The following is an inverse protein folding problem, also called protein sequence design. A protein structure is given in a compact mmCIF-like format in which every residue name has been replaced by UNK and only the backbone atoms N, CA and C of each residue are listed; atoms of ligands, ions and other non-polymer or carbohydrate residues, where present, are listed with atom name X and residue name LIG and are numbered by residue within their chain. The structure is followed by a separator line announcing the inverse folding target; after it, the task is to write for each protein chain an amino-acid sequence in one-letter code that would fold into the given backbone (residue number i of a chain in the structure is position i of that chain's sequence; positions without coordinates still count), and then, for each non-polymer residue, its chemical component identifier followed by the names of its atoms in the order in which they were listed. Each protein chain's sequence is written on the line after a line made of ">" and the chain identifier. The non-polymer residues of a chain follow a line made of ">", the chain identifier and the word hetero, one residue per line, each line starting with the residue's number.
data_IF_418942654052
#
_entry.id   IF_418942654052
#
_cell.length_a   1.000
_cell.length_b   1.000
_cell.length_c   1.000
_cell.angle_alpha   90.00
_cell.angle_beta   90.00
_cell.angle_gamma   90.00
#
_symmetry.space_group_name_H-M   'P 1'
#
loop_
_entity.id
_entity.type
_entity.pdbx_description
1 polymer ?
#
# COMPACT_ATOMS: atom_id res chain seq x y z
N UNK A 1 -40.48 28.23 24.17
CA UNK A 1 -39.29 27.47 23.33
C UNK A 1 -38.69 26.62 24.37
N UNK A 2 -38.86 25.67 24.84
CA UNK A 2 -38.07 24.70 25.88
C UNK A 2 -37.03 24.81 25.58
N UNK A 3 -35.76 25.40 26.46
CA UNK A 3 -34.30 25.22 26.23
C UNK A 3 -33.81 24.36 26.65
N UNK A 4 -33.62 22.89 25.29
CA UNK A 4 -33.29 21.92 25.71
C UNK A 4 -32.14 21.63 26.18
N UNK A 5 -31.49 21.90 26.97
CA UNK A 5 -30.19 21.68 27.70
C UNK A 5 -29.21 20.76 26.97
N UNK A 6 -28.58 20.94 26.01
CA UNK A 6 -27.89 19.53 25.41
C UNK A 6 -26.60 19.46 26.11
N UNK A 7 -26.82 18.16 26.88
CA UNK A 7 -25.80 17.77 27.79
C UNK A 7 -24.31 17.54 26.88
N UNK A 8 -22.91 17.62 27.43
CA UNK A 8 -21.91 17.77 26.80
C UNK A 8 -21.66 16.24 26.35
N UNK A 9 -22.17 15.22 26.97
CA UNK A 9 -22.52 13.62 26.86
C UNK A 9 -23.29 13.46 25.92
N UNK A 10 -24.14 14.19 25.41
CA UNK A 10 -24.86 14.38 24.29
C UNK A 10 -23.92 14.93 22.63
N UNK A 11 -23.34 15.99 22.66
CA UNK A 11 -22.45 16.71 21.86
C UNK A 11 -21.00 15.81 21.48
N UNK A 12 -20.78 15.39 22.48
CA UNK A 12 -19.19 14.03 22.62
C UNK A 12 -20.00 12.89 21.80
N UNK A 13 -21.05 12.56 22.20
CA UNK A 13 -21.07 11.33 21.42
C UNK A 13 -21.58 11.72 19.77
N UNK A 14 -22.46 12.72 19.20
CA UNK A 14 -22.94 13.00 18.18
C UNK A 14 -21.62 13.20 17.26
N UNK A 15 -20.86 14.22 17.68
CA UNK A 15 -19.40 14.47 16.94
C UNK A 15 -18.86 13.63 16.87
N UNK A 16 -18.36 12.37 18.05
CA UNK A 16 -17.63 11.18 17.72
C UNK A 16 -17.91 10.05 16.67
N UNK A 17 -19.79 9.97 16.95
CA UNK A 17 -19.94 9.24 15.74
C UNK A 17 -19.89 9.89 14.15
N UNK A 18 -19.98 11.05 14.06
CA UNK A 18 -19.68 11.86 12.79
C UNK A 18 -18.04 11.58 13.02
N UNK A 19 -17.29 12.23 13.36
CA UNK A 19 -15.49 12.22 13.34
C UNK A 19 -15.42 10.85 12.75
N UNK A 20 -15.66 9.26 13.42
CA UNK A 20 -15.91 8.31 13.05
C UNK A 20 -16.28 7.74 11.73
N UNK A 21 -17.26 8.58 11.65
CA UNK A 21 -18.03 7.78 10.18
C UNK A 21 -16.80 8.54 9.11
N UNK A 22 -16.84 9.81 9.09
CA UNK A 22 -16.01 10.73 8.26
C UNK A 22 -14.25 10.09 8.15
N UNK A 23 -13.77 9.52 8.98
CA UNK A 23 -12.81 8.87 9.26
C UNK A 23 -12.74 7.19 8.46
N UNK A 24 -13.77 6.85 8.82
CA UNK A 24 -14.04 5.07 8.10
C UNK A 24 -14.57 5.41 6.49
N UNK A 25 -14.97 6.42 6.26
CA UNK A 25 -15.18 7.03 4.76
C UNK A 25 -14.02 6.92 3.83
N UNK A 26 -13.16 7.83 4.66
CA UNK A 26 -11.64 8.36 4.24
C UNK A 26 -11.01 6.92 4.31
N UNK A 27 -10.53 5.80 4.96
CA UNK A 27 -10.04 4.52 5.35
C UNK A 27 -10.97 3.70 4.35
N UNK A 28 -12.04 3.79 4.41
CA UNK A 28 -12.25 2.72 2.87
C UNK A 28 -12.28 3.14 1.42
N UNK A 29 -12.40 4.97 1.30
CA UNK A 29 -11.87 5.13 0.02
C UNK A 29 -10.61 5.05 -0.38
N UNK A 30 -9.28 5.10 0.78
CA UNK A 30 -8.32 4.72 0.38
C UNK A 30 -7.75 3.63 0.13
N UNK A 31 -8.56 2.38 1.03
CA UNK A 31 -8.46 1.12 0.33
C UNK A 31 -9.14 0.39 -0.82
N UNK A 32 -10.08 1.51 -1.44
CA UNK A 32 -10.50 1.16 -2.63
C UNK A 32 -10.02 1.28 -3.35
N UNK A 33 -8.54 2.72 -3.48
CA UNK A 33 -7.78 3.27 -4.47
C UNK A 33 -6.80 2.35 -4.25
N UNK A 34 -6.10 1.84 -3.36
CA UNK A 34 -5.13 0.91 -3.68
C UNK A 34 -5.54 -0.56 -4.47
N UNK A 35 -7.09 -1.15 -3.86
CA UNK A 35 -6.87 -1.93 -4.76
C UNK A 35 -7.59 -1.98 -6.41
N UNK A 36 -7.89 -0.38 -6.65
CA UNK A 36 -8.39 -0.56 -7.84
C UNK A 36 -6.77 0.04 -8.60
N UNK A 37 -5.40 0.70 -8.06
CA UNK A 37 -4.20 1.07 -9.03
C UNK A 37 -3.49 -0.34 -8.60
N UNK A 38 -4.05 -1.34 -7.76
CA UNK A 38 -3.17 -2.80 -7.83
C UNK A 38 -4.10 -3.92 -9.51
N UNK A 39 -5.30 -3.06 -9.63
CA UNK A 39 -5.95 -4.01 -10.53
C UNK A 39 -5.48 -3.21 -12.08
N UNK A 40 -5.55 -1.79 -11.87
CA UNK A 40 -4.90 -0.59 -12.96
C UNK A 40 -3.56 -0.25 -12.98
N UNK A 41 -2.44 -0.68 -12.97
CA UNK A 41 -1.13 -0.71 -13.00
C UNK A 41 -1.04 0.54 -14.27
N UNK A 42 -0.63 1.53 -13.65
CA UNK A 42 -0.24 3.21 -14.52
C UNK A 42 1.16 2.65 -15.34
N UNK A 43 1.75 2.32 -16.12
CA UNK A 43 3.25 2.66 -16.48
C UNK A 43 3.71 3.91 -16.72
N UNK A 44 3.28 4.92 -16.31
CA UNK A 44 3.72 6.44 -16.06
C UNK A 44 3.92 6.56 -14.39
N UNK A 45 3.12 5.60 -14.02
CA UNK A 45 3.11 6.45 -12.30
C UNK A 45 4.04 4.96 -11.39
N UNK A 46 5.29 5.76 -10.89
CA UNK A 46 5.72 4.71 -9.73
C UNK A 46 4.61 4.70 -8.78
N UNK A 47 4.10 3.45 -8.57
CA UNK A 47 3.20 3.15 -7.51
C UNK A 47 3.80 2.41 -6.43
N UNK A 48 4.03 2.77 -5.45
CA UNK A 48 4.69 2.56 -4.20
C UNK A 48 3.69 1.85 -3.48
N UNK A 49 3.30 0.64 -3.26
CA UNK A 49 2.65 -0.53 -2.66
C UNK A 49 2.69 -0.22 -0.91
N UNK A 50 3.98 0.16 -0.39
CA UNK A 50 4.28 0.11 0.79
C UNK A 50 3.24 0.80 2.03
N UNK A 51 2.69 1.46 1.59
CA UNK A 51 1.73 2.10 2.85
C UNK A 51 0.58 2.43 2.57
N UNK A 52 -0.20 1.35 2.54
CA UNK A 52 -1.80 0.77 2.74
C UNK A 52 -2.17 0.30 4.00
N UNK A 53 -1.30 -0.28 4.83
CA UNK A 53 -1.75 -1.16 6.06
C UNK A 53 -2.42 -0.27 7.05
N UNK A 54 -1.79 1.04 7.44
CA UNK A 54 -2.49 1.88 7.86
C UNK A 54 -3.76 2.30 7.96
N UNK A 55 -4.50 2.01 6.97
CA UNK A 55 -5.80 2.91 6.63
C UNK A 55 -6.90 1.39 6.75
N UNK A 56 -6.18 0.06 6.89
CA UNK A 56 -6.80 -1.06 6.55
C UNK A 56 -6.91 -1.43 8.12
N UNK A 57 -5.72 -1.12 9.19
CA UNK A 57 -6.05 -0.76 10.58
C UNK A 57 -6.73 -0.36 10.87
N UNK A 58 -7.09 0.57 10.78
CA UNK A 58 -7.59 1.91 10.88
C UNK A 58 -9.22 1.78 10.84
N UNK A 59 -9.41 1.26 9.58
CA UNK A 59 -11.23 0.28 9.27
C UNK A 59 -10.90 -0.20 10.23
N UNK A 60 -10.44 -1.36 10.53
CA UNK A 60 -10.77 -2.64 11.52
C UNK A 60 -10.88 -2.04 12.97
N UNK A 61 -10.75 -0.74 13.34
CA UNK A 61 -11.15 -0.45 14.31
C UNK A 61 -12.42 0.76 14.33
N UNK A 62 -11.85 1.90 13.91
CA UNK A 62 -12.70 3.47 13.88
C UNK A 62 -14.16 2.48 13.26
N UNK A 63 -14.04 1.96 12.23
CA UNK A 63 -15.68 1.26 11.96
C UNK A 63 -16.28 0.77 12.94
N UNK A 64 -15.75 -0.46 13.42
CA UNK A 64 -16.77 -1.01 14.65
C UNK A 64 -17.22 0.31 15.41
N UNK A 65 -16.39 1.43 16.31
CA UNK A 65 -16.46 2.38 17.45
C UNK A 65 -17.89 3.20 16.02
N UNK A 66 -17.99 3.47 15.50
CA UNK A 66 -18.43 4.50 14.46
C UNK A 66 -20.19 3.62 14.83
N UNK A 67 -20.29 1.77 14.70
CA UNK A 67 -21.43 1.44 14.57
C UNK A 67 -21.86 1.31 16.21
N UNK A 68 -20.98 1.52 17.03
CA UNK A 68 -21.05 1.38 18.49
C UNK A 68 -21.76 2.83 18.71
N UNK A 69 -21.59 4.05 18.32
CA UNK A 69 -21.60 5.06 18.62
C UNK A 69 -22.64 5.64 18.12
N UNK A 70 -23.33 4.75 16.99
CA UNK A 70 -24.78 4.36 16.17
C UNK A 70 -25.46 4.40 16.76
N UNK A 71 -25.87 3.15 17.15
CA UNK A 71 -26.22 1.77 18.02
C UNK A 71 -26.54 2.60 19.67
N UNK A 72 -24.94 3.38 20.68
CA UNK A 72 -25.50 4.11 21.48
C UNK A 72 -26.34 5.56 21.49
N UNK A 73 -26.39 5.86 20.21
CA UNK A 73 -27.14 7.01 19.63
C UNK A 73 -28.98 6.71 19.58
N UNK A 74 -29.13 5.35 18.56
CA UNK A 74 -30.12 4.72 18.30
C UNK A 74 -30.95 4.41 19.48
N UNK A 75 -30.39 3.93 20.43
CA UNK A 75 -30.96 3.09 21.74
C UNK A 75 -31.31 4.48 22.76
N UNK A 76 -30.85 5.77 22.42
CA UNK A 76 -30.87 7.00 23.17
C UNK A 76 -32.52 7.29 22.60
N UNK A 77 -32.71 7.33 21.63
CA UNK A 77 -33.70 7.78 20.62
C UNK A 77 -34.73 7.27 20.83
N UNK A 78 -35.07 5.94 21.13
CA UNK A 78 -35.93 5.04 21.28
C UNK A 78 -36.16 5.22 22.51
N UNK A 79 -35.60 5.20 23.76
CA UNK A 79 -35.97 5.81 24.98
C UNK A 79 -36.44 7.24 25.24
N UNK A 80 -35.71 7.99 24.47
CA UNK A 80 -36.32 9.54 24.52
C UNK A 80 -36.35 10.02 23.45
N UNK A 81 -37.35 10.36 22.83
CA UNK A 81 -37.97 10.82 21.62
C UNK A 81 -37.44 12.40 21.32
N UNK A 82 -37.54 12.92 22.51
CA UNK A 82 -37.43 14.55 22.65
C UNK A 82 -36.03 14.97 22.14
N UNK A 83 -34.94 13.94 22.30
CA UNK A 83 -33.97 14.22 21.67
C UNK A 83 -33.48 14.06 20.12
N UNK A 84 -34.15 13.71 19.50
CA UNK A 84 -34.10 13.95 17.93
C UNK A 84 -34.31 15.29 17.53
N UNK A 85 -34.66 16.23 18.48
CA UNK A 85 -34.80 17.77 18.07
C UNK A 85 -34.51 18.54 18.62
N UNK A 86 -32.31 18.07 18.91
CA UNK A 86 -31.66 18.25 19.60
C UNK A 86 -30.96 19.10 18.35
N UNK A 87 -30.68 20.31 19.37
CA UNK A 87 -30.35 21.40 17.44
C UNK A 87 -28.64 20.80 17.06
N UNK A 88 -28.14 20.22 18.00
CA UNK A 88 -26.84 19.89 18.11
C UNK A 88 -26.67 18.71 16.81
N UNK A 89 -27.75 17.96 16.86
CA UNK A 89 -27.60 16.96 15.88
C UNK A 89 -28.35 17.68 14.68
N UNK A 90 -28.91 18.48 14.42
CA UNK A 90 -30.08 19.04 13.25
C UNK A 90 -28.48 19.92 12.53
N UNK A 91 -27.70 20.95 13.46
CA UNK A 91 -26.75 21.41 12.87
C UNK A 91 -25.41 20.35 12.22
N UNK A 92 -25.17 19.11 12.88
CA UNK A 92 -23.71 18.82 12.93
C UNK A 92 -24.40 17.33 11.59
N UNK A 93 -25.66 17.02 10.89
CA UNK A 93 -26.57 16.62 10.06
C UNK A 93 -26.41 17.23 9.01
N UNK A 94 -26.68 18.33 8.74
CA UNK A 94 -26.85 19.85 7.74
C UNK A 94 -25.51 19.64 7.54
N UNK A 95 -24.34 20.53 8.38
CA UNK A 95 -22.76 20.38 7.80
C UNK A 95 -22.63 19.07 7.47
N UNK A 96 -22.55 17.61 7.66
CA UNK A 96 -22.35 16.80 7.06
C UNK A 96 -22.91 16.68 5.65
N UNK A 97 -24.37 16.78 5.60
CA UNK A 97 -25.03 17.31 4.20
C UNK A 97 -24.19 18.34 3.00
N UNK A 98 -23.88 19.49 3.78
CA UNK A 98 -22.93 20.30 2.83
C UNK A 98 -21.88 19.42 2.67
N UNK A 99 -20.84 19.34 3.55
CA UNK A 99 -19.48 18.89 3.33
C UNK A 99 -19.88 17.65 1.99
N UNK A 100 -20.75 16.56 1.91
CA UNK A 100 -20.79 15.93 1.04
C UNK A 100 -21.09 16.41 -0.25
N UNK A 101 -22.14 17.61 -0.21
CA UNK A 101 -22.39 18.06 -1.39
C UNK A 101 -20.88 18.82 -2.01
N UNK A 102 -20.37 19.83 -1.40
CA UNK A 102 -19.04 19.96 -1.72
C UNK A 102 -17.77 18.96 -2.44
N UNK A 103 -18.06 17.91 -1.56
CA UNK A 103 -17.08 16.67 -1.98
C UNK A 103 -17.80 16.14 -3.48
N UNK A 104 -18.80 16.12 -3.55
CA UNK A 104 -19.08 15.48 -4.96
C UNK A 104 -19.41 16.54 -6.28
N UNK A 105 -19.50 17.80 -5.52
CA UNK A 105 -19.12 19.28 -6.61
C UNK A 105 -17.26 18.76 -7.10
N UNK A 106 -16.86 18.47 -6.11
CA UNK A 106 -15.54 18.52 -6.34
C UNK A 106 -14.82 17.74 -6.96
N UNK A 107 -15.59 16.33 -6.87
CA UNK A 107 -15.03 15.45 -7.03
C UNK A 107 -15.25 15.57 -9.35
N UNK A 108 -16.50 15.92 -9.41
CA UNK A 108 -17.44 16.06 -10.48
C UNK A 108 -16.06 17.05 -11.29
N UNK A 109 -15.95 18.36 -10.26
CA UNK A 109 -14.18 18.93 -11.20
C UNK A 109 -13.16 18.63 -11.36
N UNK A 110 -12.85 17.94 -10.71
CA UNK A 110 -11.60 17.18 -10.52
C UNK A 110 -11.79 15.71 -11.85
N UNK A 111 -12.78 15.22 -12.52
CA UNK A 111 -13.36 14.56 -13.23
C UNK A 111 -13.40 14.81 -14.35
N UNK A 112 -13.82 16.05 -14.69
CA UNK A 112 -13.93 16.73 -15.90
C UNK A 112 -12.73 17.41 -16.17
N UNK A 113 -11.91 18.30 -15.29
CA UNK A 113 -10.64 18.84 -15.45
C UNK A 113 -9.67 17.95 -16.64
N UNK A 114 -9.73 16.63 -15.60
CA UNK A 114 -8.68 15.60 -15.93
C UNK A 114 -9.00 15.20 -17.51
N UNK A 115 -10.49 15.09 -17.83
CA UNK A 115 -11.15 14.46 -19.17
C UNK A 115 -10.57 15.27 -20.47
N UNK A 116 -10.66 16.77 -20.01
CA UNK A 116 -10.18 17.70 -21.00
C UNK A 116 -8.91 18.04 -20.87
N UNK A 117 -8.01 17.19 -20.18
CA UNK A 117 -6.55 17.23 -20.13
C UNK A 117 -6.12 16.59 -21.21
N UNK A 118 -7.23 15.49 -21.50
CA UNK A 118 -6.96 14.15 -22.15
C UNK A 118 -6.34 12.80 -21.38
N UNK A 119 -6.40 13.10 -19.88
CA UNK A 119 -5.22 12.09 -19.37
C UNK A 119 -6.67 10.89 -18.62
N UNK A 120 -7.42 11.04 -19.15
CA UNK A 120 -8.77 9.92 -18.40
C UNK A 120 -8.35 8.67 -18.29
N UNK A 121 -7.13 8.11 -17.04
CA UNK A 121 -7.29 6.71 -17.00
C UNK A 121 -8.10 5.74 -16.70
N UNK A 122 -8.36 4.66 -16.63
CA UNK A 122 -9.24 3.95 -16.25
C UNK A 122 -9.49 3.36 -15.11
N UNK A 123 -8.29 3.51 -13.89
CA UNK A 123 -7.84 3.61 -12.97
C UNK A 123 -8.71 4.98 -12.26
N UNK A 124 -8.55 6.00 -13.08
CA UNK A 124 -9.16 7.36 -12.25
C UNK A 124 -10.71 7.32 -12.09
N UNK A 125 -11.07 6.87 -13.54
CA UNK A 125 -12.35 6.72 -13.21
C UNK A 125 -13.20 6.20 -11.94
N UNK A 126 -12.19 4.79 -11.92
CA UNK A 126 -13.20 4.24 -10.67
C UNK A 126 -13.05 4.13 -9.20
N UNK A 127 -11.97 5.39 -9.68
CA UNK A 127 -11.72 6.27 -8.30
C UNK A 127 -12.91 7.20 -7.71
N UNK A 128 -12.75 7.67 -8.94
CA UNK A 128 -13.93 8.90 -8.69
C UNK A 128 -15.66 8.33 -8.50
N UNK A 129 -15.91 7.47 -9.39
CA UNK A 129 -16.38 6.43 -9.33
C UNK A 129 -17.01 6.22 -7.46
N UNK A 130 -16.45 5.68 -6.98
CA UNK A 130 -16.18 5.28 -5.33
C UNK A 130 -16.59 6.12 -4.69
N UNK A 131 -15.66 7.51 -4.68
CA UNK A 131 -16.08 8.86 -4.07
C UNK A 131 -17.45 8.68 -4.37
N UNK A 132 -17.87 8.92 -5.20
CA UNK A 132 -19.30 9.39 -5.80
C UNK A 132 -20.30 8.22 -5.30
N UNK A 133 -19.91 6.85 -5.31
CA UNK A 133 -20.84 6.00 -4.44
C UNK A 133 -21.28 6.24 -2.95
N UNK A 134 -19.95 6.11 -2.63
CA UNK A 134 -19.62 6.15 -0.70
C UNK A 134 -20.20 7.84 -0.26
N UNK A 135 -20.14 8.58 -0.94
CA UNK A 135 -20.58 10.03 -0.52
C UNK A 135 -22.13 10.55 -1.16
N UNK A 136 -22.66 9.55 -1.97
CA UNK A 136 -24.09 9.50 -2.22
C UNK A 136 -24.65 8.83 -1.19
N UNK A 137 -24.34 7.24 -0.98
CA UNK A 137 -24.82 6.52 0.32
C UNK A 137 -24.74 7.23 1.43
N UNK A 138 -23.68 7.95 2.18
CA UNK A 138 -23.58 8.84 3.16
C UNK A 138 -25.01 9.97 3.09
N UNK A 139 -24.90 10.75 2.46
CA UNK A 139 -25.48 11.65 1.91
C UNK A 139 -27.12 11.47 1.60
N UNK A 140 -27.49 10.39 1.10
CA UNK A 140 -28.57 9.22 1.13
C UNK A 140 -29.30 9.01 2.30
N UNK A 141 -28.61 8.38 3.22
CA UNK A 141 -28.51 8.06 4.79
C UNK A 141 -28.93 9.56 5.20
N UNK A 142 -27.97 10.43 5.39
CA UNK A 142 -28.90 11.60 6.47
C UNK A 142 -29.96 12.31 5.80
N UNK A 143 -30.05 12.59 4.56
CA UNK A 143 -31.19 12.95 3.61
C UNK A 143 -32.83 12.57 4.31
N UNK A 144 -32.62 11.07 4.06
CA UNK A 144 -33.61 9.85 4.47
C UNK A 144 -34.13 10.39 6.04
N UNK A 145 -32.32 10.58 6.83
CA UNK A 145 -33.00 10.93 8.41
C UNK A 145 -33.13 12.29 8.60
N UNK A 146 -32.83 12.96 8.01
CA UNK A 146 -34.37 14.35 7.86
C UNK A 146 -34.99 14.48 7.66
N UNK A 147 -35.51 13.56 6.07
CA UNK A 147 -37.24 14.00 5.45
C UNK A 147 -37.95 13.23 6.47
N UNK A 148 -37.72 11.86 6.91
CA UNK A 148 -38.57 10.69 7.24
C UNK A 148 -38.23 10.21 8.47
N UNK A 149 -38.90 10.27 9.31
CA UNK A 149 -39.20 9.70 10.61
C UNK A 149 -39.49 8.17 10.74
N UNK A 150 -40.58 8.00 9.89
CA UNK A 150 -41.04 6.87 9.87
C UNK A 150 -40.30 5.77 9.82
N UNK A 151 -40.36 4.35 10.13
CA UNK A 151 -39.77 3.19 10.39
C UNK A 151 -38.40 3.32 10.40
N UNK A 152 -37.61 4.39 11.23
CA UNK A 152 -36.62 4.65 11.27
C UNK A 152 -35.45 3.41 11.68
N UNK A 153 -36.16 2.37 12.54
CA UNK A 153 -35.63 1.33 13.04
C UNK A 153 -35.27 0.51 12.13
N UNK A 154 -36.16 0.54 11.20
CA UNK A 154 -36.17 -0.42 10.42
C UNK A 154 -34.43 -0.46 9.14
N UNK A 155 -34.69 1.00 8.64
CA UNK A 155 -33.87 1.48 8.24
C UNK A 155 -32.56 1.60 8.23
N UNK A 156 -32.56 1.74 9.30
CA UNK A 156 -31.11 2.35 10.11
C UNK A 156 -30.32 0.85 10.57
N UNK A 157 -31.21 -0.29 10.66
CA UNK A 157 -30.97 -1.76 10.47
C UNK A 157 -30.55 -2.19 8.99
N UNK A 158 -31.27 -1.48 8.19
CA UNK A 158 -30.66 -2.28 6.83
C UNK A 158 -29.32 -1.38 6.20
N UNK A 159 -28.90 0.22 6.66
CA UNK A 159 -27.93 0.41 6.35
C UNK A 159 -26.82 0.45 7.04
N UNK A 160 -26.96 0.22 8.33
CA UNK A 160 -25.79 -1.07 9.00
C UNK A 160 -25.50 -2.12 8.21
N UNK A 161 -26.07 -2.89 7.72
CA UNK A 161 -26.30 -4.13 7.03
C UNK A 161 -25.25 -4.07 6.23
N UNK A 162 -25.56 -2.84 5.16
CA UNK A 162 -25.04 -2.40 4.11
C UNK A 162 -23.78 -1.88 4.47
N UNK A 163 -23.30 -0.92 4.89
CA UNK A 163 -22.04 -0.41 5.68
C UNK A 163 -21.46 -1.82 6.44
N UNK A 164 -21.86 -2.55 7.00
CA UNK A 164 -20.85 -3.79 7.07
C UNK A 164 -20.45 -4.35 5.81
N UNK A 165 -21.53 -5.27 5.14
CA UNK A 165 -21.07 -5.67 3.84
C UNK A 165 -19.73 -5.10 3.05
N UNK A 166 -20.12 -4.01 2.99
CA UNK A 166 -19.41 -3.07 1.65
C UNK A 166 -18.18 -3.32 2.75
N UNK A 167 -17.92 -2.89 4.10
CA UNK A 167 -16.65 -2.54 4.96
C UNK A 167 -15.61 -4.12 4.75
N UNK A 168 -16.57 -5.13 5.54
CA UNK A 168 -16.27 -6.87 5.25
C UNK A 168 -15.60 -6.99 3.74
N UNK A 169 -16.40 -6.72 3.04
CA UNK A 169 -15.80 -7.10 1.29
C UNK A 169 -14.80 -6.27 0.96
N UNK A 170 -14.66 -4.89 1.09
CA UNK A 170 -13.49 -4.11 0.75
C UNK A 170 -12.22 -4.29 2.04
N UNK A 171 -12.63 -5.23 2.92
CA UNK A 171 -11.33 -5.67 3.78
C UNK A 171 -10.51 -6.88 3.25
N UNK A 172 -11.66 -7.49 2.78
CA UNK A 172 -11.24 -8.93 2.02
C UNK A 172 -10.59 -9.13 0.76
N UNK A 173 -10.80 -8.28 -0.22
CA UNK A 173 -10.53 -7.61 -1.09
C UNK A 173 -8.93 -6.77 -0.57
N UNK A 174 -9.42 -6.17 -0.55
CA UNK A 174 -7.86 -5.57 0.54
C UNK A 174 -6.79 -6.38 0.71
N UNK A 175 -7.26 -7.55 1.71
CA UNK A 175 -6.37 -8.47 1.93
C UNK A 175 -5.69 -9.70 0.95
N UNK A 176 -6.84 -10.37 -0.21
CA UNK A 176 -6.57 -10.96 -0.95
C UNK A 176 -5.32 -9.82 -2.20
N UNK A 177 -4.97 -8.67 -1.82
CA UNK A 177 -4.40 -7.79 -2.96
C UNK A 177 -3.20 -7.60 -2.77
N UNK A 178 -3.29 -7.32 -1.15
CA UNK A 178 -1.96 -7.03 -0.70
C UNK A 178 -1.18 -8.05 0.23
N UNK A 179 -1.87 -9.38 0.26
CA UNK A 179 -1.55 -10.41 0.69
C UNK A 179 -1.54 -10.27 2.22
N UNK A 180 -1.52 -11.61 3.06
CA UNK A 180 -1.32 -11.45 4.53
C UNK A 180 -0.22 -10.82 5.10
N UNK A 181 -0.59 -10.46 6.30
CA UNK A 181 0.79 -10.10 7.41
C UNK A 181 2.05 -11.04 7.27
N UNK A 182 1.67 -12.15 7.05
CA UNK A 182 2.93 -13.17 7.16
C UNK A 182 3.49 -13.01 5.67
N UNK A 183 2.34 -13.21 4.78
CA UNK A 183 3.62 -12.73 3.12
C UNK A 183 4.04 -11.50 3.01
N UNK A 184 3.29 -10.77 3.45
CA UNK A 184 4.56 -9.04 3.94
C UNK A 184 5.52 -8.77 4.50
N UNK A 185 5.50 -10.43 5.25
CA UNK A 185 7.07 -10.52 6.27
C UNK A 185 8.07 -11.06 5.41
N UNK A 186 7.49 -12.52 5.01
CA UNK A 186 8.38 -13.28 3.94
C UNK A 186 8.39 -12.22 2.96
N UNK A 187 8.24 -11.19 2.02
CA UNK A 187 8.01 -10.54 0.96
C UNK A 187 9.44 -9.55 1.17
N UNK A 188 9.60 -8.89 3.06
CA UNK A 188 10.47 -8.14 3.19
C UNK A 188 11.57 -8.86 3.70
N UNK A 189 11.65 -10.40 3.71
CA UNK A 189 13.20 -11.27 3.73
C UNK A 189 13.21 -11.60 2.43
N UNK A 190 12.59 -11.54 1.39
CA UNK A 190 13.22 -11.50 -0.01
C UNK A 190 13.74 -10.10 -0.47
N UNK A 191 13.31 -9.17 -0.60
CA UNK A 191 13.64 -8.00 -0.23
C UNK A 191 15.34 -7.93 0.03
N UNK A 192 15.27 -8.09 1.43
CA UNK A 192 16.68 -8.07 2.21
C UNK A 192 17.35 -8.95 1.60
N UNK A 193 16.97 -9.79 1.35
CA UNK A 193 17.93 -11.42 0.02
C UNK A 193 18.81 -10.75 -0.82
N UNK A 194 17.74 -10.10 -1.75
CA UNK A 194 17.96 -9.44 -3.25
C UNK A 194 18.81 -8.17 -2.69
N UNK A 195 18.81 -7.47 -1.88
CA UNK A 195 19.54 -6.33 -1.41
C UNK A 195 20.83 -6.87 -1.11
N UNK A 196 21.02 -7.60 0.01
CA UNK A 196 22.69 -8.43 0.23
C UNK A 196 23.05 -9.18 -1.27
N UNK A 197 22.57 -9.66 -2.12
CA UNK A 197 22.98 -10.40 -3.24
C UNK A 197 23.23 -9.23 -4.48
N UNK A 198 23.22 -7.94 -4.18
CA UNK A 198 23.43 -6.87 -5.02
C UNK A 198 23.98 -6.19 -4.50
N UNK A 199 24.59 -6.28 -3.17
CA UNK A 199 25.56 -5.66 -2.15
C UNK A 199 27.08 -7.06 -2.35
N UNK A 200 26.62 -8.14 -2.42
CA UNK A 200 27.71 -9.67 -3.16
C UNK A 200 28.36 -9.20 -4.29
N UNK A 201 27.17 -9.17 -5.20
CA UNK A 201 27.46 -8.91 -6.48
C UNK A 201 28.17 -7.37 -7.05
N UNK A 202 28.45 -6.39 -6.08
CA UNK A 202 28.94 -5.10 -6.42
C UNK A 202 30.70 -5.54 -5.34
N UNK A 203 30.62 -6.12 -4.89
CA UNK A 203 32.19 -6.35 -4.17
C UNK A 203 32.44 -7.34 -5.10
N UNK A 204 32.00 -8.62 -5.75
CA UNK A 204 32.63 -9.49 -6.79
C UNK A 204 33.14 -8.38 -8.03
N UNK A 205 32.34 -7.13 -8.08
CA UNK A 205 33.13 -6.66 -9.07
C UNK A 205 34.27 -5.64 -8.65
N UNK A 206 34.12 -5.29 -7.96
CA UNK A 206 35.36 -4.39 -7.14
C UNK A 206 36.42 -5.68 -7.30
N UNK A 207 36.60 -6.86 -6.77
CA UNK A 207 37.65 -7.70 -6.68
C UNK A 207 37.97 -8.15 -8.22
N UNK A 208 36.66 -8.14 -9.24
CA UNK A 208 37.36 -7.89 -10.48
C UNK A 208 38.10 -7.27 -11.05
N UNK A 209 38.13 -5.55 -10.75
CA UNK A 209 38.73 -4.64 -11.20
C UNK A 209 39.84 -4.39 -10.82
N UNK A 210 40.33 -5.14 -9.21
CA UNK A 210 41.91 -5.37 -9.00
C UNK A 210 42.08 -6.00 -9.40
N UNK A 211 41.62 -7.46 -9.51
CA UNK A 211 42.80 -8.65 -9.93
C UNK A 211 42.25 -9.36 -11.53
N UNK A 212 41.39 -8.59 -12.01
CA UNK A 212 40.68 -9.29 -13.48
C UNK A 212 40.74 -11.46 -13.57
N UNK A 213 39.82 -10.82 -12.11
CA UNK A 213 39.30 -12.67 -12.00
C UNK A 213 38.19 -12.30 -11.27
N UNK A 214 37.42 -13.49 -11.27
CA UNK A 214 36.13 -13.23 -9.80
C UNK A 214 36.81 -14.27 -9.10
N UNK A 215 36.59 -14.08 -7.73
CA UNK A 215 36.72 -14.69 -6.37
C UNK A 215 36.45 -16.24 -6.74
N UNK A 216 37.38 -17.00 -5.68
CA UNK A 216 37.12 -18.54 -5.83
C UNK A 216 35.95 -18.78 -4.14
N UNK A 217 36.25 -18.10 -3.60
CA UNK A 217 35.05 -18.14 -2.39
C UNK A 217 34.61 -16.78 -2.13
N UNK A 218 33.64 -16.66 -0.85
CA UNK A 218 33.43 -15.82 -0.35
C UNK A 218 34.64 -15.21 0.93
N UNK A 219 35.35 -15.82 1.37
CA UNK A 219 36.44 -15.01 1.92
C UNK A 219 37.07 -14.76 1.14
N UNK A 220 37.23 -14.96 -0.06
CA UNK A 220 38.03 -13.98 -0.69
C UNK A 220 37.50 -12.19 -0.90
N UNK A 221 36.30 -12.01 -0.84
CA UNK A 221 35.98 -11.03 -0.82
C UNK A 221 36.11 -10.37 0.96
N UNK A 222 36.52 -10.67 2.24
CA UNK A 222 36.46 -10.42 2.72
C UNK A 222 37.36 -9.15 3.17
N UNK A 223 37.05 -7.76 3.42
CA UNK A 223 37.88 -6.84 3.95
C UNK A 223 38.16 -7.09 5.38
N UNK A 224 38.75 -6.43 6.17
CA UNK A 224 38.95 -5.83 7.13
C UNK A 224 39.01 -4.34 7.50
N UNK A 225 40.00 -4.13 6.45
CA UNK A 225 39.95 -2.46 6.65
C UNK A 225 38.89 -1.46 6.03
N UNK A 226 38.22 -2.29 4.90
CA UNK A 226 36.59 -2.07 4.72
C UNK A 226 35.57 -2.16 5.64
N UNK A 227 35.89 -3.49 6.26
CA UNK A 227 34.91 -3.89 7.48
C UNK A 227 33.89 -4.66 6.52
N UNK A 228 33.77 -4.95 5.51
CA UNK A 228 33.26 -6.09 4.49
C UNK A 228 33.21 -7.33 5.01
N UNK A 229 32.01 -8.05 5.61
CA UNK A 229 31.64 -9.35 5.42
C UNK A 229 30.71 -9.74 4.73
N UNK A 230 30.84 -10.89 4.25
CA UNK A 230 29.81 -11.70 3.29
C UNK A 230 28.49 -11.69 4.42
N UNK A 231 26.81 -10.80 4.35
CA UNK A 231 25.73 -10.81 4.72
C UNK A 231 25.31 -12.37 4.36
N UNK A 232 24.63 -12.64 5.42
CA UNK A 232 24.37 -13.89 6.17
C UNK A 232 22.51 -13.84 6.01
N UNK A 233 21.86 -14.48 5.38
CA UNK A 233 20.20 -14.51 5.61
C UNK A 233 20.06 -14.64 6.52
N UNK A 234 18.91 -13.54 7.11
CA UNK A 234 18.68 -13.05 8.19
C UNK A 234 17.13 -14.56 8.59
N UNK A 235 17.07 -14.77 8.00
CA UNK A 235 16.22 -16.47 8.55
C UNK A 235 17.04 -17.90 9.09
N UNK A 236 18.33 -17.12 8.78
CA UNK A 236 19.13 -18.64 8.89
C UNK A 236 19.62 -19.64 8.13
N UNK A 237 19.34 -19.45 6.53
CA UNK A 237 19.89 -19.67 5.62
C UNK A 237 21.52 -19.39 5.37
N UNK A 238 22.13 -20.23 3.94
CA UNK A 238 23.22 -19.06 3.88
C UNK A 238 23.45 -18.88 1.91
N UNK A 239 23.82 -17.64 1.67
CA UNK A 239 24.04 -17.49 0.28
C UNK A 239 24.69 -18.88 -0.08
N UNK A 240 24.72 -19.26 -1.12
CA UNK A 240 25.85 -20.44 -1.80
C UNK A 240 26.56 -19.37 -3.00
N UNK A 241 27.88 -19.48 -2.88
CA UNK A 241 28.89 -19.28 -4.27
C UNK A 241 29.45 -20.09 -4.96
N UNK A 242 29.24 -20.22 -6.51
CA UNK A 242 29.91 -20.76 -7.18
C UNK A 242 30.89 -20.11 -8.45
N UNK A 243 32.17 -20.80 -8.47
CA UNK A 243 33.21 -19.56 -9.78
C UNK A 243 32.74 -21.07 -11.28
N UNK A 244 32.29 -20.12 -12.16
CA UNK A 244 32.04 -21.00 -12.79
C UNK A 244 33.14 -20.48 -13.96
N UNK A 245 33.63 -19.71 -13.96
CA UNK A 245 34.88 -18.96 -15.26
C UNK A 245 35.95 -18.43 -14.83
N UNK A 246 36.80 -17.50 -15.42
CA UNK A 246 37.38 -16.46 -14.49
C UNK A 246 36.82 -15.41 -14.58
N UNK A 247 35.72 -14.97 -15.66
CA UNK A 247 34.76 -13.99 -15.85
C UNK A 247 33.17 -13.94 -15.22
N UNK A 248 32.81 -15.31 -14.98
CA UNK A 248 31.95 -15.71 -14.68
C UNK A 248 31.53 -16.31 -13.35
N UNK A 249 30.32 -16.53 -12.46
CA UNK A 249 30.16 -16.70 -11.03
C UNK A 249 28.52 -16.65 -11.06
N UNK A 250 28.53 -18.03 -10.04
CA UNK A 250 27.08 -17.90 -9.69
C UNK A 250 26.55 -17.56 -8.27
N UNK A 251 25.72 -17.22 -8.30
CA UNK A 251 25.63 -17.09 -6.59
C UNK A 251 23.77 -17.25 -6.28
N UNK A 252 23.56 -17.85 -5.13
CA UNK A 252 21.76 -18.45 -5.10
C UNK A 252 21.48 -18.17 -3.66
N UNK A 253 20.39 -18.03 -3.80
CA UNK A 253 19.65 -17.61 -2.42
C UNK A 253 18.27 -18.43 -1.99
N UNK A 254 17.72 -18.72 -1.19
CA UNK A 254 16.25 -19.51 -0.94
C UNK A 254 15.19 -18.15 -0.51
N UNK A 255 14.20 -17.99 -1.52
CA UNK A 255 13.27 -16.91 -1.75
C UNK A 255 11.72 -17.80 -1.16
N UNK A 256 11.16 -17.27 -0.36
CA UNK A 256 10.41 -17.32 -0.09
C UNK A 256 8.77 -17.17 -1.00
N UNK A 257 9.07 -16.22 -1.45
CA UNK A 257 7.68 -16.10 -2.42
C UNK A 257 8.15 -15.83 -4.22
N UNK A 258 7.11 -16.06 -4.86
CA UNK A 258 7.46 -15.81 -6.30
C UNK A 258 7.79 -14.55 -6.48
N UNK A 259 8.50 -14.46 -7.02
CA UNK A 259 9.15 -12.92 -7.73
C UNK A 259 7.82 -12.14 -9.21
N UNK A 260 7.39 -13.20 -9.36
CA UNK A 260 5.85 -12.80 -10.59
C UNK A 260 4.96 -12.20 -10.01
N UNK A 261 4.41 -12.86 -8.78
CA UNK A 261 3.52 -12.44 -7.38
C UNK A 261 3.79 -11.37 -6.93
N UNK A 262 4.72 -11.28 -7.19
CA UNK A 262 5.06 -9.43 -6.27
C UNK A 262 5.08 -8.65 -6.65
N UNK A 263 3.72 -7.05 -6.45
CA UNK A 263 4.01 -6.02 -7.38
C UNK A 263 4.86 -5.80 -7.62
N UNK A 264 6.42 -6.06 -7.42
CA UNK A 264 7.40 -5.67 -7.81
C UNK A 264 7.27 -5.33 -9.46
N UNK A 265 6.41 -4.48 -9.75
CA UNK A 265 6.87 -3.86 -10.78
C UNK A 265 8.17 -3.44 -10.96
N UNK A 266 9.42 -3.82 -11.13
CA UNK A 266 10.51 -3.58 -11.23
C UNK A 266 10.35 -1.79 -10.87
N UNK A 267 11.22 -1.26 -10.08
CA UNK A 267 11.76 0.10 -10.37
C UNK A 267 12.14 0.14 -11.78
N UNK A 268 11.79 0.22 -12.62
CA UNK A 268 11.96 0.65 -13.61
C UNK A 268 12.09 2.23 -14.26
N UNK A 269 13.60 2.43 -13.86
CA UNK A 269 13.86 3.31 -14.22
C UNK A 269 14.41 3.51 -15.68
N UNK A 270 13.59 4.59 -16.28
CA UNK A 270 13.24 4.56 -18.03
C UNK A 270 15.24 4.85 -17.78
N UNK A 271 15.68 3.62 -18.87
CA UNK A 271 16.42 3.32 -19.10
C UNK A 271 16.21 3.76 -20.85
N UNK A 272 16.84 4.41 -21.15
CA UNK A 272 17.29 4.65 -22.78
C UNK A 272 18.57 3.95 -23.75
N UNK A 273 18.56 2.61 -24.06
CA UNK A 273 19.62 1.79 -24.34
C UNK A 273 18.67 0.50 -24.56
N UNK A 274 18.95 -0.15 -26.59
CA UNK A 274 18.85 -1.10 -26.97
C UNK A 274 20.07 -1.96 -26.12
N UNK A 275 20.29 -2.75 -24.49
CA UNK A 275 20.47 -3.69 -24.27
C UNK A 275 20.25 -4.27 -23.54
N UNK A 276 20.59 -5.75 -24.17
CA UNK A 276 20.00 -6.70 -23.49
C UNK A 276 19.85 -6.89 -21.75
N UNK A 277 18.46 -7.68 -21.23
CA UNK A 277 17.83 -6.65 -20.37
C UNK A 277 19.22 -6.48 -19.17
N UNK A 278 19.03 -5.95 -18.02
CA UNK A 278 19.73 -6.32 -16.78
C UNK A 278 19.06 -7.18 -16.26
N UNK A 279 19.77 -8.58 -16.47
CA UNK A 279 19.12 -9.84 -15.56
C UNK A 279 18.72 -9.32 -14.17
N UNK A 280 17.16 -9.34 -14.30
CA UNK A 280 16.64 -9.40 -13.45
C UNK A 280 16.64 -9.77 -12.28
N UNK A 281 16.28 -9.54 -10.75
CA UNK A 281 16.74 -10.59 -9.94
C UNK A 281 15.29 -10.82 -9.52
N UNK A 282 14.56 -11.50 -10.95
CA UNK A 282 13.20 -11.90 -11.25
C UNK A 282 13.75 -13.75 -10.17
N UNK A 283 13.28 -14.48 -9.15
CA UNK A 283 13.34 -15.43 -8.78
C UNK A 283 11.86 -16.35 -8.44
N UNK A 284 11.80 -17.48 -8.58
CA UNK A 284 11.01 -18.15 -7.78
C UNK A 284 10.94 -18.96 -6.15
N UNK A 285 10.00 -18.92 -5.94
CA UNK A 285 9.91 -19.70 -4.35
C UNK A 285 10.87 -20.96 -4.26
N UNK A 286 11.70 -21.25 -3.67
CA UNK A 286 12.60 -22.08 -3.50
C UNK A 286 13.81 -21.28 -3.71
N UNK A 287 14.97 -22.39 -3.30
CA UNK A 287 16.40 -22.08 -3.89
C UNK A 287 16.25 -21.63 -5.48
N UNK A 288 16.92 -20.21 -6.00
CA UNK A 288 17.28 -19.90 -7.28
C UNK A 288 18.69 -19.44 -7.37
N UNK A 289 19.36 -19.78 -8.37
CA UNK A 289 20.65 -19.20 -8.84
C UNK A 289 20.82 -18.47 -10.05
N UNK A 290 21.47 -17.30 -9.40
CA UNK A 290 21.75 -16.16 -10.42
C UNK A 290 23.36 -16.14 -10.85
N UNK A 291 23.43 -17.20 -12.33
CA UNK A 291 24.71 -16.64 -12.96
C UNK A 291 25.01 -15.32 -13.77
N UNK A 292 26.15 -14.65 -13.54
CA UNK A 292 26.25 -14.01 -14.35
C UNK A 292 27.62 -13.89 -14.89
N UNK A 293 27.80 -12.99 -15.54
CA UNK A 293 29.08 -12.62 -17.05
C UNK A 293 29.57 -11.62 -16.80
N UNK A 294 30.71 -10.81 -16.21
CA UNK A 294 31.29 -9.52 -16.60
C UNK A 294 31.82 -10.00 -18.23
N UNK A 295 31.17 -8.84 -18.51
CA UNK A 295 32.16 -8.18 -19.57
C UNK A 295 33.59 -7.39 -19.53
N UNK A 296 34.44 -7.74 -19.68
CA UNK A 296 36.06 -7.37 -20.07
C UNK A 296 35.95 -6.04 -20.61
N UNK A 297 35.10 -5.44 -21.42
CA UNK A 297 35.26 -4.48 -22.31
C UNK A 297 34.63 -3.29 -21.89
N UNK A 298 33.18 -4.08 -20.85
CA UNK A 298 32.30 -2.77 -20.35
C UNK A 298 32.90 -2.47 -18.50
N UNK A 299 33.79 -3.88 -18.27
CA UNK A 299 34.34 -3.48 -17.07
C UNK A 299 36.11 -3.92 -17.38
N UNK A 300 36.53 -3.15 -17.67
CA UNK A 300 38.06 -2.99 -18.00
C UNK A 300 38.76 -3.04 -16.42
N UNK A 301 39.57 -4.24 -15.98
CA UNK A 301 39.98 -4.35 -14.65
C UNK A 301 41.17 -2.99 -15.08
N UNK A 302 41.34 -2.59 -13.46
CA UNK A 302 42.43 -1.66 -13.13
C UNK A 302 44.20 -2.21 -14.11
N UNK A 303 44.41 -1.30 -14.93
CA UNK A 303 45.71 -1.33 -15.25
C UNK A 303 46.59 -0.83 -14.02
N UNK A 304 47.53 -2.28 -13.17
CA UNK A 304 48.56 -1.79 -12.31
C UNK A 304 49.74 -0.84 -13.38
N UNK A 305 50.15 0.19 -13.18
CA UNK A 305 51.23 0.80 -13.34
C UNK A 305 52.53 -0.53 -13.40
N UNK A 306 52.95 -0.90 -14.54
CA UNK A 306 53.84 -1.79 -14.74
C UNK A 306 55.23 -0.78 -13.70
N UNK A 307 55.46 -2.40 -12.77
CA UNK A 307 56.32 -2.04 -12.11
C UNK A 307 57.94 -1.43 -12.80
N UNK A 308 58.00 -0.04 -12.13
CA UNK A 308 59.39 0.54 -12.61
C UNK A 308 60.82 -0.52 -12.13
N UNK A 309 61.21 -1.19 -13.05
CA UNK A 309 62.36 -1.83 -12.32
C UNK A 309 63.43 -0.60 -12.45
N UNK A 310 63.90 -0.45 -11.28
CA UNK A 310 64.94 0.33 -11.04
C UNK A 310 65.67 -0.58 -10.39
#
# INVERSE_FOLDING_TARGET
>A
MNNQKTSPKDFFLHLGAIVALYYSAIALLNLLFTVINYKFPDALSYSDIRSSSFFLASLIIVFPVFLILSWLLNKDYVSFPEKLDLPVRRWLTTITLFVAGLVIAGDLVVLINTYLRGEITTRFVYKVLAVLVITAVIFGYYIMDLRDRTNRRSRNKLFAIISIVIVLGSLVIGFIVMGSPTTQRLRRFDEQKISDLQNVQYEILNYWNAKATVPTSFNDLKDPLFGYDTPVDPQGGQYTYSKKSNSSFEICADFNLDSNNSGINQYGRPYSGEFKEPENWKHGKGKTCFTRTIDPTRYPPQKLPAASVR
#
